data_IF_450758954044
#
_entry.id   IF_450758954044
#
_cell.length_a   1.000
_cell.length_b   1.000
_cell.length_c   1.000
_cell.angle_alpha   90.00
_cell.angle_beta   90.00
_cell.angle_gamma   90.00
#
_symmetry.space_group_name_H-M   'P 1'
#
loop_
_entity.id
_entity.type
_entity.pdbx_description
1 polymer ?
#
# COMPACT_ATOMS: atom_id res chain seq x y z
N UNK A 1 4.46 -24.61 3.13
CA UNK A 1 2.87 -24.60 3.78
C UNK A 1 2.57 -23.66 2.46
N UNK A 2 1.40 -24.35 1.11
CA UNK A 2 1.19 -23.63 0.10
C UNK A 2 0.08 -22.66 0.99
N UNK A 3 0.00 -21.86 0.63
CA UNK A 3 -1.29 -20.72 1.39
C UNK A 3 -2.05 -20.86 -0.64
N UNK A 4 -2.66 -21.25 -0.43
CA UNK A 4 -3.51 -21.05 -1.13
C UNK A 4 -4.18 -19.62 -1.31
N UNK A 5 -4.03 -19.17 -2.48
CA UNK A 5 -4.45 -17.30 -2.73
C UNK A 5 -5.68 -17.62 -2.08
N UNK A 6 -6.26 -16.96 -1.17
CA UNK A 6 -7.50 -16.08 -1.16
C UNK A 6 -8.26 -16.15 -2.21
N UNK A 7 -9.13 -16.48 -2.77
CA UNK A 7 -9.94 -15.89 -3.68
C UNK A 7 -10.59 -14.83 -3.38
N UNK A 8 -10.10 -13.27 -3.97
CA UNK A 8 -11.12 -12.48 -3.41
C UNK A 8 -12.30 -12.12 -4.41
N UNK A 9 -13.25 -12.20 -3.40
CA UNK A 9 -15.05 -12.02 -3.86
C UNK A 9 -14.94 -10.68 -5.20
N UNK A 10 -16.01 -11.19 -6.12
CA UNK A 10 -15.95 -10.08 -7.64
C UNK A 10 -16.75 -8.16 -6.69
N UNK A 11 -17.44 -9.05 -5.96
CA UNK A 11 -17.90 -7.41 -4.74
C UNK A 11 -16.37 -6.41 -4.57
N UNK A 12 -15.57 -7.12 -4.31
CA UNK A 12 -14.33 -5.77 -3.91
C UNK A 12 -13.24 -5.75 -4.60
N UNK A 13 -13.39 -6.13 -6.09
CA UNK A 13 -12.44 -6.16 -7.18
C UNK A 13 -12.12 -4.85 -7.04
N UNK A 14 -13.14 -3.74 -7.19
CA UNK A 14 -12.99 -2.39 -7.42
C UNK A 14 -12.18 -1.75 -6.57
N UNK A 15 -12.70 -2.16 -4.72
CA UNK A 15 -11.96 -1.13 -3.55
C UNK A 15 -10.77 -2.37 -3.35
N UNK A 16 -10.40 -3.76 -3.60
CA UNK A 16 -9.23 -4.07 -2.96
C UNK A 16 -8.06 -3.81 -3.47
N UNK A 17 -6.44 -4.22 -2.67
CA UNK A 17 -5.65 -4.38 -3.50
C UNK A 17 -5.20 -4.99 -4.77
N UNK A 18 -4.49 -5.01 -6.06
CA UNK A 18 -4.40 -6.26 -6.55
C UNK A 18 -3.32 -7.35 -6.22
N UNK A 19 -4.31 -8.58 -6.51
CA UNK A 19 -4.20 -9.89 -6.78
C UNK A 19 -2.46 -9.57 -6.85
N UNK A 20 -1.75 -10.33 -6.58
CA UNK A 20 -0.12 -10.89 -6.71
C UNK A 20 -0.10 -11.49 -8.08
N UNK A 21 -1.10 -11.97 -8.78
CA UNK A 21 -1.24 -12.69 -10.37
C UNK A 21 -1.66 -11.53 -10.81
N UNK A 22 -1.99 -10.49 -10.50
CA UNK A 22 -1.98 -8.76 -11.26
C UNK A 22 -0.90 -7.91 -11.22
N UNK A 23 0.03 -8.39 -10.36
CA UNK A 23 0.71 -7.65 -10.03
C UNK A 23 1.53 -7.35 -11.02
N UNK A 24 2.62 -7.98 -11.54
CA UNK A 24 3.43 -7.69 -13.14
C UNK A 24 2.61 -6.73 -13.98
N UNK A 25 1.35 -7.54 -14.39
CA UNK A 25 0.50 -6.50 -15.17
C UNK A 25 0.71 -5.00 -14.88
N UNK A 26 0.18 -5.15 -13.82
CA UNK A 26 -0.43 -3.85 -12.88
C UNK A 26 1.27 -2.89 -13.10
N UNK A 27 2.19 -3.09 -12.77
CA UNK A 27 3.45 -2.62 -12.50
C UNK A 27 3.93 -2.13 -13.35
N UNK A 28 4.02 -3.36 -14.95
CA UNK A 28 4.10 -3.12 -16.35
C UNK A 28 3.49 -1.42 -16.79
N UNK A 29 2.17 -1.23 -16.44
CA UNK A 29 1.20 -0.33 -16.41
C UNK A 29 2.08 1.33 -15.77
N UNK A 30 2.21 0.75 -14.77
CA UNK A 30 2.78 2.04 -13.44
C UNK A 30 3.94 2.88 -14.61
N UNK A 31 4.99 1.88 -14.36
CA UNK A 31 6.41 2.01 -14.93
C UNK A 31 6.50 2.99 -16.58
N UNK A 32 5.02 2.69 -17.03
CA UNK A 32 4.94 3.52 -18.04
C UNK A 32 4.52 5.10 -18.30
N UNK A 33 3.82 5.36 -16.78
CA UNK A 33 3.16 6.58 -17.15
C UNK A 33 4.28 7.62 -16.81
N UNK A 34 4.25 8.81 -17.69
CA UNK A 34 5.16 9.91 -17.66
C UNK A 34 5.29 10.37 -16.16
N UNK A 35 4.26 10.68 -15.54
CA UNK A 35 4.16 11.46 -14.11
C UNK A 35 4.80 10.87 -13.35
N UNK A 36 4.34 9.28 -13.07
CA UNK A 36 5.10 8.46 -12.18
C UNK A 36 6.73 8.65 -12.05
N UNK A 37 7.08 8.64 -13.62
CA UNK A 37 8.82 8.65 -13.96
C UNK A 37 9.11 10.04 -12.94
N UNK A 38 8.30 11.26 -13.34
CA UNK A 38 8.67 12.57 -13.23
C UNK A 38 8.28 12.32 -11.28
N UNK A 39 7.64 11.73 -10.87
CA UNK A 39 7.56 11.91 -9.44
C UNK A 39 9.05 11.22 -8.70
N UNK A 40 9.56 10.20 -9.63
CA UNK A 40 10.11 9.23 -8.81
C UNK A 40 11.85 9.82 -8.92
N UNK A 41 12.16 10.37 -10.09
CA UNK A 41 13.42 11.09 -10.51
C UNK A 41 12.97 12.37 -9.32
N UNK A 42 11.90 13.00 -9.19
CA UNK A 42 12.42 14.37 -8.27
C UNK A 42 12.69 13.60 -6.64
N UNK A 43 11.80 12.99 -6.31
CA UNK A 43 11.51 12.16 -4.86
C UNK A 43 13.20 11.50 -4.56
N UNK A 44 13.99 10.50 -5.54
CA UNK A 44 15.20 9.76 -5.80
C UNK A 44 16.22 10.51 -6.66
N UNK A 45 16.50 11.39 -7.00
CA UNK A 45 17.23 12.34 -7.97
C UNK A 45 18.73 11.69 -7.86
N UNK A 46 19.39 10.63 -7.27
CA UNK A 46 20.50 9.84 -7.15
C UNK A 46 20.03 8.75 -8.21
N UNK A 47 18.81 7.95 -7.90
CA UNK A 47 18.42 6.79 -8.94
C UNK A 47 18.37 7.23 -10.24
N UNK A 48 18.87 6.38 -11.04
CA UNK A 48 18.85 5.70 -12.48
C UNK A 48 17.30 5.23 -12.60
N UNK A 49 16.58 5.61 -13.28
CA UNK A 49 15.07 5.72 -13.05
C UNK A 49 15.22 4.57 -14.11
N UNK A 50 15.78 4.03 -15.11
CA UNK A 50 16.00 2.54 -16.05
C UNK A 50 16.61 1.27 -15.70
N UNK A 51 17.21 1.55 -14.34
CA UNK A 51 17.61 0.45 -13.76
C UNK A 51 16.58 0.41 -12.86
N UNK A 52 16.15 1.51 -12.10
CA UNK A 52 14.88 1.19 -11.30
C UNK A 52 13.48 0.59 -11.47
N UNK A 53 12.98 0.64 -13.07
CA UNK A 53 12.25 0.62 -14.17
C UNK A 53 12.58 -1.13 -13.76
N UNK A 54 13.91 -1.55 -14.28
CA UNK A 54 13.98 -3.24 -14.50
C UNK A 54 13.96 -3.49 -12.99
N UNK A 55 13.91 -3.03 -12.27
CA UNK A 55 13.84 -3.87 -10.67
C UNK A 55 12.50 -3.58 -9.70
N UNK A 56 11.37 -2.79 -10.64
CA UNK A 56 10.02 -2.73 -10.41
C UNK A 56 9.65 -3.81 -11.30
N UNK A 57 9.51 -4.45 -12.41
CA UNK A 57 9.31 -4.90 -13.46
C UNK A 57 9.95 -6.31 -13.36
N UNK A 58 10.95 -6.50 -12.51
CA UNK A 58 11.41 -7.99 -11.61
C UNK A 58 10.55 -8.29 -10.43
N UNK A 59 9.99 -7.50 -9.74
CA UNK A 59 9.09 -7.93 -8.31
C UNK A 59 7.64 -8.65 -9.27
N UNK A 60 7.60 -9.66 -8.28
CA UNK A 60 5.96 -10.44 -8.43
C UNK A 60 5.22 -10.64 -7.45
N UNK A 61 4.68 -10.02 -6.24
CA UNK A 61 4.06 -9.61 -5.50
C UNK A 61 4.67 -7.95 -4.56
N UNK A 62 3.15 -8.13 -3.92
CA UNK A 62 3.36 -6.65 -3.17
C UNK A 62 4.05 -6.99 -1.47
N UNK A 63 4.37 -8.01 -1.55
CA UNK A 63 5.63 -7.87 -0.24
C UNK A 63 6.44 -7.62 -0.64
N UNK A 64 7.31 -8.23 -1.54
CA UNK A 64 8.35 -7.77 -2.61
C UNK A 64 8.67 -6.13 -2.67
N UNK A 65 7.52 -5.90 -3.53
CA UNK A 65 7.59 -4.48 -3.79
C UNK A 65 7.61 -3.79 -2.08
N UNK A 66 6.94 -3.84 -1.07
CA UNK A 66 7.30 -3.44 0.38
C UNK A 66 8.75 -3.60 0.62
N UNK A 67 9.18 -4.93 0.71
CA UNK A 67 10.66 -4.97 1.49
C UNK A 67 11.67 -4.69 0.60
N UNK A 68 11.82 -4.69 -0.89
CA UNK A 68 12.67 -4.19 -1.85
C UNK A 68 13.20 -2.53 -2.47
N UNK A 69 11.27 -1.80 -2.33
CA UNK A 69 11.71 -0.72 -2.71
C UNK A 69 10.66 0.00 -1.87
N UNK A 70 9.44 -0.25 -0.86
CA UNK A 70 8.87 1.01 0.11
C UNK A 70 10.41 0.91 1.16
N UNK A 71 10.48 0.00 1.52
CA UNK A 71 11.47 -0.18 3.24
C UNK A 71 12.63 0.81 2.41
N UNK A 72 13.50 0.75 1.71
CA UNK A 72 14.68 1.73 1.48
C UNK A 72 14.25 2.51 1.38
N UNK A 73 12.98 3.15 0.61
CA UNK A 73 12.74 4.42 0.27
C UNK A 73 12.55 5.10 1.55
N UNK A 74 12.14 4.77 2.52
CA UNK A 74 11.02 4.87 3.97
C UNK A 74 12.04 4.70 4.74
N UNK A 75 13.47 3.74 4.91
CA UNK A 75 14.90 3.74 5.45
C UNK A 75 15.79 5.58 5.41
N UNK A 76 15.44 5.65 4.00
CA UNK A 76 15.85 6.82 3.23
C UNK A 76 15.29 7.85 3.96
N UNK A 77 14.37 7.98 4.12
CA UNK A 77 13.64 9.13 4.45
C UNK A 77 13.35 9.77 5.97
N UNK A 78 13.37 8.45 6.54
CA UNK A 78 13.14 8.66 8.58
C UNK A 78 15.04 8.78 8.30
N UNK A 79 15.75 8.10 7.84
CA UNK A 79 17.63 9.24 7.97
C UNK A 79 17.60 10.44 7.93
N UNK A 80 16.98 10.91 7.10
CA UNK A 80 17.18 12.49 6.49
C UNK A 80 16.47 12.84 6.99
N UNK A 81 15.39 12.95 7.08
CA UNK A 81 14.23 13.85 7.59
C UNK A 81 13.15 13.60 9.49
N UNK A 82 13.99 12.87 10.12
CA UNK A 82 14.11 12.57 11.45
C UNK A 82 14.93 11.96 12.53
N UNK A 83 14.97 12.32 13.78
CA UNK A 83 16.06 12.17 14.47
C UNK A 83 15.81 10.14 14.90
N UNK A 84 14.80 9.26 14.22
CA UNK A 84 15.16 8.45 14.11
C UNK A 84 13.47 7.99 14.21
N UNK A 85 13.15 6.61 14.37
CA UNK A 85 11.64 6.06 14.19
C UNK A 85 11.74 4.32 15.13
N UNK A 86 11.00 4.37 16.50
CA UNK A 86 10.51 3.98 17.06
C UNK A 86 9.40 2.82 17.71
N UNK A 87 8.92 1.85 17.68
CA UNK A 87 7.67 1.21 17.92
C UNK A 87 7.48 0.43 19.39
N UNK A 88 7.42 0.91 20.10
CA UNK A 88 6.43 0.42 21.83
C UNK A 88 5.08 -0.61 21.36
N UNK A 89 5.14 -1.62 21.93
CA UNK A 89 4.17 -2.44 22.67
C UNK A 89 3.71 -3.44 21.08
N UNK A 90 5.05 -3.71 20.26
CA UNK A 90 4.78 -4.35 19.36
C UNK A 90 4.81 -6.12 19.97
N UNK A 91 5.12 -5.72 20.86
CA UNK A 91 4.74 -7.72 21.68
C UNK A 91 3.29 -7.53 21.95
N UNK A 92 2.60 -7.07 21.96
CA UNK A 92 1.04 -6.93 22.08
C UNK A 92 0.44 -7.76 20.80
N UNK A 93 0.84 -7.63 19.84
CA UNK A 93 0.39 -7.90 18.42
C UNK A 93 1.03 -9.43 18.11
N UNK A 94 0.35 -10.40 18.15
CA UNK A 94 1.17 -11.68 18.36
C UNK A 94 1.02 -11.77 16.69
N UNK A 95 1.84 -13.00 16.01
CA UNK A 95 1.95 -12.96 14.54
C UNK A 95 1.10 -13.88 13.77
N UNK A 96 -0.11 -14.81 14.66
CA UNK A 96 -1.13 -15.81 14.40
C UNK A 96 -2.48 -14.62 14.21
N UNK A 97 -2.43 -13.88 14.78
CA UNK A 97 -3.59 -12.94 15.31
C UNK A 97 -3.76 -12.13 13.72
N UNK A 98 -4.90 -10.87 13.41
CA UNK A 98 -5.24 -10.65 12.40
C UNK A 98 -5.69 -8.96 13.38
N UNK A 99 -5.23 -7.91 13.17
CA UNK A 99 -5.10 -6.49 14.23
C UNK A 99 -5.91 -5.80 12.77
N UNK A 100 -6.74 -5.09 13.01
CA UNK A 100 -7.22 -3.62 12.81
C UNK A 100 -6.42 -2.72 13.55
N UNK A 101 -5.60 -1.66 12.75
CA UNK A 101 -4.53 -0.35 13.51
C UNK A 101 -5.70 1.17 13.45
N UNK A 102 -5.75 1.29 14.23
CA UNK A 102 -6.37 2.81 14.39
C UNK A 102 -5.47 3.85 14.60
N UNK A 103 -5.24 4.71 14.25
CA UNK A 103 -4.42 6.10 14.85
C UNK A 103 -5.29 7.35 14.49
N UNK A 104 -4.81 8.78 15.44
CA UNK A 104 -4.74 9.65 15.03
C UNK A 104 -3.92 9.70 13.44
N UNK A 105 -4.76 10.33 12.53
CA UNK A 105 -4.72 10.66 11.32
C UNK A 105 -3.79 12.34 11.44
N UNK A 106 -2.51 12.53 11.18
CA UNK A 106 -1.56 13.64 11.39
C UNK A 106 -0.83 14.40 9.54
N UNK A 107 -0.79 12.66 8.75
CA UNK A 107 -0.38 12.63 8.28
C UNK A 107 -0.69 12.07 6.95
N UNK A 108 -1.04 12.69 5.88
CA UNK A 108 -1.91 11.17 4.39
C UNK A 108 -0.65 9.98 4.33
N UNK A 109 0.40 10.10 4.30
CA UNK A 109 1.24 9.00 3.59
C UNK A 109 2.44 8.38 4.67
N UNK A 110 2.70 9.23 5.76
CA UNK A 110 3.74 9.10 6.59
C UNK A 110 3.12 7.94 7.77
N UNK A 111 2.12 8.58 8.44
CA UNK A 111 0.77 7.66 9.48
C UNK A 111 1.46 6.16 8.84
N UNK A 112 0.74 5.39 8.03
CA UNK A 112 0.35 4.35 7.76
C UNK A 112 2.49 3.63 7.27
N UNK A 113 2.47 4.77 6.79
CA UNK A 113 4.22 4.13 6.10
C UNK A 113 4.71 3.91 7.04
N UNK A 114 5.01 4.39 8.48
CA UNK A 114 5.32 4.81 9.32
C UNK A 114 5.53 3.09 10.32
N UNK A 115 4.03 3.06 10.54
CA UNK A 115 3.68 1.89 11.05
C UNK A 115 4.13 0.67 10.28
N UNK A 116 3.99 0.44 8.85
CA UNK A 116 4.37 -0.65 7.89
C UNK A 116 5.86 -0.62 8.06
N UNK A 117 6.33 0.37 8.35
CA UNK A 117 8.00 0.45 8.52
C UNK A 117 8.49 -0.46 9.57
N UNK A 118 7.70 -0.02 10.64
CA UNK A 118 7.74 -0.38 12.01
C UNK A 118 7.19 -2.23 12.24
N UNK A 119 6.31 -2.31 11.55
CA UNK A 119 6.00 -3.94 11.38
C UNK A 119 7.11 -4.84 10.44
N UNK A 120 7.48 -4.17 9.71
CA UNK A 120 8.71 -4.72 9.06
C UNK A 120 9.77 -4.90 9.93
N UNK A 121 10.15 -3.96 10.43
CA UNK A 121 11.33 -3.79 11.55
C UNK A 121 10.98 -4.94 12.64
N UNK A 122 9.92 -5.54 12.84
CA UNK A 122 9.72 -6.47 13.79
C UNK A 122 9.10 -7.84 13.01
N UNK A 123 9.35 -7.99 11.94
CA UNK A 123 9.16 -9.48 11.41
C UNK A 123 7.81 -9.72 11.24
N UNK A 124 7.30 -8.68 10.81
CA UNK A 124 5.42 -8.71 11.08
C UNK A 124 4.76 -8.43 9.59
N UNK A 125 4.09 -9.15 9.26
CA UNK A 125 3.47 -8.48 7.86
C UNK A 125 3.10 -7.27 7.86
N UNK A 126 3.04 -6.65 6.76
CA UNK A 126 2.79 -5.32 6.87
C UNK A 126 1.00 -5.29 6.37
N UNK A 127 0.38 -4.11 7.01
CA UNK A 127 -1.09 -3.84 7.11
C UNK A 127 -1.63 -3.34 5.51
N UNK A 128 -2.78 -3.89 5.07
CA UNK A 128 -3.46 -3.04 4.61
C UNK A 128 -3.91 -1.68 4.64
N UNK A 129 -3.96 -0.23 4.24
CA UNK A 129 -4.20 0.72 4.10
C UNK A 129 -5.54 1.19 3.70
N UNK A 130 -6.54 2.06 4.26
CA UNK A 130 -7.83 2.67 3.69
C UNK A 130 -7.22 3.67 2.84
N UNK A 131 -7.34 4.00 1.55
CA UNK A 131 -6.92 5.36 1.05
C UNK A 131 -8.54 5.74 0.26
N UNK A 132 -9.08 7.01 0.86
CA UNK A 132 -10.23 8.22 0.05
C UNK A 132 -9.51 7.76 -1.29
N UNK A 133 -11.01 7.56 -2.80
CA UNK A 133 -11.19 8.11 -3.76
C UNK A 133 -10.51 8.93 -3.97
N UNK A 134 -11.15 10.38 -3.53
CA UNK A 134 -10.83 11.54 -3.95
C UNK A 134 -9.48 11.78 -3.65
N UNK A 135 -8.44 10.97 -3.17
CA UNK A 135 -6.96 11.57 -3.33
C UNK A 135 -6.56 10.85 -4.56
N UNK A 136 -7.12 9.90 -5.20
CA UNK A 136 -6.72 8.99 -6.38
C UNK A 136 -7.20 10.04 -8.06
N UNK A 137 -6.41 11.44 -7.97
CA UNK A 137 -6.58 12.00 -9.04
C UNK A 137 -6.44 11.83 -10.67
N UNK A 138 -4.93 10.93 -10.19
CA UNK A 138 -4.80 10.19 -11.54
C UNK A 138 -4.30 8.79 -11.20
N UNK A 139 -4.60 7.76 -12.25
CA UNK A 139 -4.73 6.76 -12.93
C UNK A 139 -3.25 5.82 -12.54
N UNK A 140 -2.58 6.21 -12.03
CA UNK A 140 -0.89 6.00 -12.12
C UNK A 140 -0.84 5.90 -10.06
N UNK A 141 -1.61 7.20 -9.76
CA UNK A 141 -1.87 6.75 -8.20
C UNK A 141 -2.54 5.41 -7.82
N UNK A 142 -3.69 5.70 -8.46
CA UNK A 142 -4.62 4.37 -8.01
C UNK A 142 -3.81 3.09 -8.25
N UNK A 143 -3.17 2.70 -9.14
CA UNK A 143 -2.19 1.56 -9.35
C UNK A 143 -1.16 1.50 -8.54
N UNK A 144 -0.51 2.24 -7.77
CA UNK A 144 0.54 2.56 -7.18
C UNK A 144 0.20 2.37 -5.70
N UNK A 145 -0.82 2.64 -5.33
CA UNK A 145 -1.44 2.45 -3.83
C UNK A 145 -1.73 1.19 -3.50
N UNK A 146 -2.92 0.35 -4.59
CA UNK A 146 -3.01 -0.56 -4.97
C UNK A 146 -2.46 -1.59 -4.85
N UNK A 147 -0.87 -1.47 -5.61
CA UNK A 147 -0.28 -2.00 -5.66
C UNK A 147 1.38 -2.65 -4.40
N UNK A 148 0.77 -1.56 -3.30
CA UNK A 148 1.30 -0.89 -2.22
C UNK A 148 0.15 -1.52 -1.17
N UNK A 149 -0.53 -2.81 -1.06
CA UNK A 149 -1.60 -3.14 -0.19
C UNK A 149 -2.56 -1.70 0.19
N UNK A 150 -2.80 -0.95 -0.50
CA UNK A 150 -3.85 -0.13 -0.16
C UNK A 150 -5.27 -0.42 -0.58
N UNK A 151 -6.12 -0.34 0.04
CA UNK A 151 -7.79 -0.69 -0.75
C UNK A 151 -8.43 0.76 -0.47
N UNK A 152 -9.18 0.80 -1.25
CA UNK A 152 -10.08 2.32 -1.84
C UNK A 152 -11.11 2.19 -1.36
N UNK A 153 -11.75 3.35 -0.28
CA UNK A 153 -12.55 4.43 0.27
C UNK A 153 -13.55 4.97 -0.47
N UNK A 154 -14.37 4.67 -0.80
CA UNK A 154 -15.60 5.53 -1.26
C UNK A 154 -16.12 6.57 -1.00
N UNK A 155 -15.83 7.85 -1.52
CA UNK A 155 -16.44 8.75 -0.73
C UNK A 155 -16.87 9.58 -1.83
N UNK A 156 -17.65 11.04 -1.44
CA UNK A 156 -18.18 11.85 -2.34
C UNK A 156 -19.48 10.80 -2.97
N UNK A 157 -20.28 9.77 -1.84
CA UNK A 157 -21.54 9.64 -2.83
C UNK A 157 -22.32 9.83 -2.38
N UNK A 158 -23.92 9.98 -3.28
CA UNK A 158 -25.14 10.34 -2.75
C UNK A 158 -25.43 10.07 -1.77
N UNK A 159 -26.65 10.33 -0.96
CA UNK A 159 -27.44 9.60 0.40
C UNK A 159 -27.94 8.09 0.37
N UNK A 160 -28.26 7.65 -1.11
CA UNK A 160 -28.28 6.11 -1.13
C UNK A 160 -27.06 5.29 -2.03
N UNK A 161 -26.31 6.15 -2.12
CA UNK A 161 -24.88 5.06 -2.00
C UNK A 161 -24.30 5.15 -1.05
N UNK A 162 -24.84 6.13 0.11
CA UNK A 162 -23.21 6.10 1.02
C UNK A 162 -23.86 4.67 2.16
N UNK A 163 -24.89 4.22 2.19
CA UNK A 163 -25.02 2.78 2.67
C UNK A 163 -24.65 1.58 2.32
N UNK A 164 -24.73 1.59 0.98
CA UNK A 164 -23.94 0.36 -0.31
C UNK A 164 -22.51 0.79 0.52
N UNK A 165 -21.91 1.81 -0.03
CA UNK A 165 -20.78 2.18 0.18
C UNK A 165 -20.08 2.08 1.45
N UNK A 166 -20.74 1.41 2.78
CA UNK A 166 -20.65 1.72 4.11
C UNK A 166 -20.69 0.00 4.59
N UNK A 167 -21.65 -1.04 3.68
CA UNK A 167 -21.59 -1.97 3.89
C UNK A 167 -20.75 -2.77 3.02
N UNK A 168 -19.99 -2.17 1.80
CA UNK A 168 -18.84 -2.60 1.37
C UNK A 168 -17.76 -2.77 1.93
N UNK A 169 -17.94 -1.41 2.18
CA UNK A 169 -16.52 -0.86 2.81
C UNK A 169 -16.09 -2.03 4.21
N UNK A 170 -17.58 -2.19 5.32
CA UNK A 170 -17.70 -3.06 6.52
C UNK A 170 -17.52 -4.60 6.00
N UNK A 171 -17.89 -4.95 4.94
CA UNK A 171 -18.02 -6.39 4.49
C UNK A 171 -16.15 -6.76 4.08
N UNK A 172 -15.52 -5.67 3.74
CA UNK A 172 -14.13 -5.48 3.17
C UNK A 172 -13.12 -5.78 4.25
N UNK A 173 -13.75 -4.99 5.37
CA UNK A 173 -12.57 -4.96 6.28
C UNK A 173 -12.90 -6.05 7.07
N UNK A 174 -13.52 -6.87 7.15
CA UNK A 174 -13.93 -8.17 7.65
C UNK A 174 -13.34 -9.20 7.09
N UNK A 175 -13.48 -9.09 6.00
CA UNK A 175 -13.13 -10.33 4.83
C UNK A 175 -11.31 -9.98 4.72
N UNK A 176 -10.97 -9.14 5.09
CA UNK A 176 -9.05 -8.73 5.04
C UNK A 176 -8.84 -9.12 6.24
#
# INVERSE_FOLDING_TARGET
MITSAIKIPAEFADVCPFNDSEFATQMAQLVKEPMFKSVVEYAMPHLDFKTFEQQLLSLKTKDEFQRLVMKPFLETLVKNTTDGLSMGGVENCQKDKSYTFISNHRDIVLDASFLNLNLLYNDRQTTEVAIGNNLLVYEWISILVRLNKSFIVKRNLSSHQRLEGAMQLSNYVHFA
#
